data_IF_942601317434
#
_entry.id   IF_942601317434
#
_cell.length_a   1.000
_cell.length_b   1.000
_cell.length_c   1.000
_cell.angle_alpha   90.00
_cell.angle_beta   90.00
_cell.angle_gamma   90.00
#
_symmetry.space_group_name_H-M   'P 1'
#
loop_
_entity.id
_entity.type
_entity.pdbx_description
1 polymer ?
#
# COMPACT_ATOMS: atom_id res chain seq x y z
N UNK A 1 21.02 20.15 -21.69
CA UNK A 1 20.02 21.08 -21.95
C UNK A 1 19.45 20.52 -23.33
N UNK A 2 20.73 20.58 -24.37
CA UNK A 2 20.54 20.66 -26.10
C UNK A 2 19.16 18.94 -26.01
N UNK A 3 19.94 17.78 -25.56
CA UNK A 3 19.04 16.67 -25.84
C UNK A 3 17.50 17.07 -25.29
N UNK A 4 17.36 17.36 -24.25
CA UNK A 4 15.86 17.65 -23.73
C UNK A 4 15.11 18.48 -24.46
N UNK A 5 15.49 19.50 -25.14
CA UNK A 5 15.05 20.42 -26.18
C UNK A 5 14.73 19.32 -27.40
N UNK A 6 15.75 19.00 -28.20
CA UNK A 6 15.59 17.90 -29.10
C UNK A 6 14.64 16.90 -29.02
N UNK A 7 14.67 16.38 -27.93
CA UNK A 7 13.49 15.29 -27.08
C UNK A 7 12.27 15.75 -26.63
N UNK A 8 11.76 17.02 -26.46
CA UNK A 8 10.30 17.97 -26.45
C UNK A 8 9.78 17.91 -28.18
N UNK A 9 11.29 18.30 -28.94
CA UNK A 9 10.52 18.29 -30.20
C UNK A 9 9.74 17.59 -30.96
N UNK A 10 10.53 16.40 -30.51
CA UNK A 10 9.52 15.04 -31.20
C UNK A 10 8.72 14.20 -30.16
N UNK A 11 8.21 14.78 -28.93
CA UNK A 11 7.31 14.69 -28.07
C UNK A 11 8.04 13.11 -27.40
N UNK A 12 9.10 13.31 -27.06
CA UNK A 12 9.88 12.47 -26.04
C UNK A 12 10.25 12.42 -24.62
N UNK A 13 9.67 11.56 -24.22
CA UNK A 13 9.94 11.37 -22.39
C UNK A 13 11.69 11.99 -22.20
N UNK A 14 11.57 12.86 -21.07
CA UNK A 14 13.29 12.44 -20.76
C UNK A 14 13.25 12.54 -19.22
N UNK A 15 14.17 11.76 -18.68
CA UNK A 15 14.31 11.11 -17.06
C UNK A 15 15.91 11.65 -17.16
N UNK A 16 16.28 12.43 -15.84
CA UNK A 16 17.32 13.08 -15.80
C UNK A 16 17.47 12.90 -14.06
N UNK A 17 18.84 11.98 -13.88
CA UNK A 17 19.46 11.94 -12.87
C UNK A 17 20.38 12.96 -12.99
N UNK A 18 20.31 13.40 -11.95
CA UNK A 18 20.70 14.77 -11.09
C UNK A 18 22.63 14.71 -11.06
N UNK A 19 23.18 15.22 -11.61
CA UNK A 19 24.65 15.59 -11.34
C UNK A 19 25.20 16.85 -10.61
N UNK A 20 24.70 17.73 -11.25
CA UNK A 20 25.61 19.26 -11.67
C UNK A 20 24.04 19.89 -10.82
N UNK A 21 24.67 20.93 -10.09
CA UNK A 21 23.60 21.82 -9.41
C UNK A 21 23.49 23.09 -10.57
N UNK A 22 22.95 22.72 -11.49
CA UNK A 22 22.21 24.11 -12.69
C UNK A 22 21.29 23.74 -13.11
N UNK A 23 20.06 24.59 -12.77
CA UNK A 23 18.73 24.28 -13.23
C UNK A 23 18.94 24.07 -14.95
N UNK A 24 19.73 25.26 -15.46
CA UNK A 24 19.61 25.43 -17.12
C UNK A 24 19.75 24.33 -17.65
N UNK A 25 20.42 23.15 -17.46
CA UNK A 25 20.80 21.97 -17.93
C UNK A 25 19.70 20.96 -18.13
N UNK A 26 18.33 21.20 -16.86
CA UNK A 26 17.50 20.29 -16.75
C UNK A 26 16.05 20.89 -16.98
N UNK A 27 16.36 21.65 -17.60
CA UNK A 27 15.00 22.56 -18.57
C UNK A 27 13.86 21.96 -19.15
N UNK A 28 12.73 21.63 -18.86
CA UNK A 28 11.92 21.55 -19.09
C UNK A 28 12.04 19.88 -19.89
N UNK A 29 12.70 19.12 -18.53
CA UNK A 29 12.55 17.40 -18.69
C UNK A 29 11.32 16.92 -18.31
N UNK A 30 10.91 16.10 -18.61
CA UNK A 30 9.51 15.34 -17.86
C UNK A 30 9.86 14.85 -16.60
N UNK A 31 10.75 14.18 -16.33
CA UNK A 31 10.82 14.21 -15.28
C UNK A 31 12.46 14.38 -14.61
N UNK A 32 12.59 15.03 -13.19
CA UNK A 32 14.13 15.02 -12.75
C UNK A 32 13.91 14.21 -11.67
N UNK A 33 15.20 13.69 -11.17
CA UNK A 33 15.44 12.39 -9.98
C UNK A 33 16.53 12.88 -9.35
N UNK A 34 16.50 13.39 -8.15
CA UNK A 34 17.54 13.96 -7.38
C UNK A 34 17.45 13.32 -6.21
N UNK A 35 18.70 13.13 -5.04
CA UNK A 35 18.58 12.56 -3.93
C UNK A 35 18.73 13.68 -3.50
N UNK A 36 18.54 13.88 -2.03
CA UNK A 36 18.42 14.54 -0.73
C UNK A 36 19.43 15.38 -0.72
N UNK A 37 21.11 15.33 -1.27
CA UNK A 37 21.82 16.32 -1.24
C UNK A 37 22.00 17.07 -2.37
N UNK A 38 21.45 15.83 -3.64
CA UNK A 38 21.29 16.64 -4.88
C UNK A 38 20.30 18.24 -4.87
N UNK A 39 19.18 17.52 -4.16
CA UNK A 39 18.15 18.57 -4.16
C UNK A 39 18.34 19.61 -3.37
N UNK A 40 18.68 19.28 -2.25
CA UNK A 40 19.52 20.42 -0.97
C UNK A 40 20.97 21.43 -2.04
N UNK A 41 21.52 20.68 -2.69
CA UNK A 41 22.52 21.52 -3.37
C UNK A 41 21.93 22.76 -4.85
N UNK A 42 20.87 22.00 -5.47
CA UNK A 42 20.00 22.92 -6.63
C UNK A 42 19.52 23.73 -5.69
N UNK A 43 18.70 23.24 -4.85
CA UNK A 43 17.62 24.62 -4.07
C UNK A 43 18.57 25.54 -3.30
N UNK A 44 19.36 24.77 -2.55
CA UNK A 44 19.54 25.20 -1.43
C UNK A 44 18.64 26.00 -0.25
N UNK A 45 17.65 25.27 -0.29
CA UNK A 45 16.87 24.89 0.64
C UNK A 45 16.54 23.33 1.81
N UNK A 46 16.13 23.82 3.13
CA UNK A 46 16.51 22.52 3.66
C UNK A 46 15.45 21.50 3.58
N UNK A 47 15.89 20.17 3.78
CA UNK A 47 15.25 18.58 2.94
C UNK A 47 15.35 17.98 4.43
N UNK A 48 14.89 18.06 5.57
CA UNK A 48 15.28 17.51 6.94
C UNK A 48 14.11 16.95 7.14
N UNK A 49 12.97 17.02 6.60
CA UNK A 49 11.82 16.59 6.96
C UNK A 49 10.46 16.71 5.54
N UNK A 50 9.62 16.04 5.54
CA UNK A 50 8.58 15.79 4.34
C UNK A 50 8.03 16.87 4.03
N UNK A 51 7.68 18.03 4.56
CA UNK A 51 7.11 19.07 3.90
C UNK A 51 8.44 20.04 3.40
N UNK A 52 9.65 19.98 4.08
CA UNK A 52 10.79 20.50 3.24
C UNK A 52 11.04 19.75 2.28
N UNK A 53 10.84 18.34 2.37
CA UNK A 53 11.57 18.06 0.81
C UNK A 53 10.76 18.45 -0.18
N UNK A 54 9.05 17.95 -0.18
CA UNK A 54 7.69 18.82 -0.83
C UNK A 54 8.24 20.22 -1.31
N UNK A 55 8.38 20.76 -0.84
CA UNK A 55 9.18 22.28 -0.63
C UNK A 55 10.14 23.00 -1.42
N UNK A 56 11.15 22.38 -1.32
CA UNK A 56 12.43 22.01 -1.99
C UNK A 56 11.85 21.35 -3.64
N UNK A 57 11.25 20.18 -3.72
CA UNK A 57 11.09 19.25 -4.92
C UNK A 57 10.18 20.49 -5.83
N UNK A 58 8.83 21.12 -5.05
CA UNK A 58 8.59 22.07 -5.99
C UNK A 58 9.05 23.02 -6.39
N UNK A 59 10.10 23.88 -6.01
CA UNK A 59 11.01 24.87 -5.93
C UNK A 59 11.82 24.38 -7.38
N UNK A 60 12.50 23.25 -7.03
CA UNK A 60 12.68 22.48 -8.37
C UNK A 60 12.45 22.76 -9.42
N UNK A 61 11.08 21.47 -9.55
CA UNK A 61 9.92 21.78 -10.67
C UNK A 61 9.61 23.44 -11.08
N UNK A 62 9.59 24.14 -10.11
CA UNK A 62 8.78 25.62 -10.82
C UNK A 62 10.45 26.07 -11.91
N UNK A 63 11.83 26.07 -10.95
CA UNK A 63 12.91 26.48 -11.74
C UNK A 63 13.01 26.05 -12.96
N UNK A 64 12.77 24.89 -13.28
CA UNK A 64 13.27 23.81 -14.18
C UNK A 64 11.90 23.99 -15.35
N UNK A 65 10.87 24.28 -15.13
CA UNK A 65 9.51 23.86 -15.72
C UNK A 65 9.01 22.31 -16.15
N UNK A 66 10.33 21.45 -15.48
CA UNK A 66 9.84 19.99 -15.62
C UNK A 66 8.23 19.45 -15.00
N UNK A 67 8.12 18.48 -16.06
CA UNK A 67 6.71 18.21 -15.34
C UNK A 67 6.21 17.03 -13.75
N UNK A 68 7.36 16.39 -13.48
CA UNK A 68 7.38 15.72 -12.32
C UNK A 68 8.76 16.14 -11.69
N UNK A 69 9.05 15.85 -10.46
CA UNK A 69 10.41 15.91 -9.64
C UNK A 69 9.83 14.37 -8.73
N UNK A 70 11.15 13.64 -9.04
CA UNK A 70 10.86 12.38 -7.75
C UNK A 70 12.13 12.17 -6.83
N UNK A 71 12.05 13.16 -5.59
CA UNK A 71 13.37 13.35 -4.56
C UNK A 71 13.24 11.44 -4.42
N UNK A 72 14.78 11.06 -4.14
CA UNK A 72 15.06 9.75 -3.39
C UNK A 72 15.61 10.16 -2.06
N UNK A 73 15.08 9.51 -1.19
CA UNK A 73 15.38 9.95 0.29
C UNK A 73 15.98 9.00 0.95
N UNK A 74 16.27 7.48 0.71
CA UNK A 74 17.21 6.92 0.96
C UNK A 74 16.69 5.54 1.67
N UNK A 75 16.56 5.48 2.81
CA UNK A 75 15.47 4.30 3.84
C UNK A 75 14.39 4.98 3.91
N UNK A 76 13.75 6.57 3.55
CA UNK A 76 12.36 7.22 3.76
C UNK A 76 11.67 6.89 2.70
N UNK A 77 12.55 6.23 1.57
CA UNK A 77 11.71 6.12 0.39
C UNK A 77 12.13 7.52 -0.22
N UNK A 78 10.55 7.81 -1.60
CA UNK A 78 10.81 8.74 -2.36
C UNK A 78 9.62 10.15 -2.25
N UNK A 79 9.60 11.00 -2.92
CA UNK A 79 8.50 12.05 -2.82
C UNK A 79 8.82 12.08 -4.07
N UNK A 80 7.38 12.16 -4.91
CA UNK A 80 7.14 12.60 -5.89
C UNK A 80 6.45 13.71 -5.63
N UNK A 81 6.59 14.56 -6.93
CA UNK A 81 5.69 16.22 -6.95
C UNK A 81 5.47 16.43 -8.58
N UNK A 82 4.05 16.58 -8.85
CA UNK A 82 3.61 17.27 -10.02
C UNK A 82 3.30 18.86 -10.33
N UNK A 83 3.32 19.41 -8.96
CA UNK A 83 2.96 20.83 -8.70
C UNK A 83 1.66 21.45 -8.33
N UNK A 84 0.81 20.26 -8.63
CA UNK A 84 -0.49 20.24 -7.47
C UNK A 84 -1.16 19.40 -6.57
N UNK A 85 -0.46 18.22 -6.64
CA UNK A 85 -0.31 17.05 -5.73
C UNK A 85 1.17 16.85 -5.39
N UNK A 86 1.36 15.86 -3.93
CA UNK A 86 2.48 15.56 -4.02
C UNK A 86 2.03 13.90 -3.21
N UNK A 87 3.37 12.80 -3.49
CA UNK A 87 2.80 11.64 -2.81
C UNK A 87 4.06 11.01 -2.25
N UNK A 88 4.24 10.31 -0.84
CA UNK A 88 5.05 10.30 -0.29
C UNK A 88 5.19 8.59 -0.63
N UNK A 89 6.18 7.61 -1.15
CA UNK A 89 6.00 6.32 -1.15
C UNK A 89 7.23 5.82 -0.40
N UNK A 90 6.25 5.11 0.87
CA UNK A 90 7.47 4.64 1.81
C UNK A 90 8.63 3.83 1.56
N UNK A 91 9.82 3.98 1.92
CA UNK A 91 10.84 2.96 1.83
C UNK A 91 11.09 1.51 2.33
N UNK A 92 10.97 0.35 1.42
CA UNK A 92 10.64 -0.71 2.01
C UNK A 92 11.73 -1.31 2.34
N UNK A 93 13.27 -1.46 2.24
CA UNK A 93 13.70 -2.17 3.11
C UNK A 93 14.21 -2.05 4.49
N UNK A 94 14.27 -3.38 4.92
CA UNK A 94 14.57 -2.93 6.71
C UNK A 94 16.42 -3.50 6.41
N UNK A 95 17.04 -3.99 5.59
CA UNK A 95 18.48 -3.92 5.48
C UNK A 95 19.03 -3.73 4.27
N UNK A 96 20.31 -2.57 4.64
CA UNK A 96 20.73 -1.85 3.16
C UNK A 96 22.07 -2.40 3.54
N UNK A 97 22.47 -3.33 2.37
CA UNK A 97 24.11 -3.82 2.34
C UNK A 97 24.78 -2.64 1.55
N UNK A 98 24.53 -1.94 0.35
CA UNK A 98 24.89 -1.74 -0.50
C UNK A 98 24.07 -0.12 -1.26
N UNK A 99 24.21 0.59 -1.51
CA UNK A 99 23.48 1.85 -2.10
C UNK A 99 23.64 1.79 -3.37
N UNK A 100 25.11 1.38 -3.98
CA UNK A 100 25.64 1.47 -5.20
C UNK A 100 24.55 0.96 -6.15
N UNK A 101 24.21 1.88 -7.40
CA UNK A 101 23.28 1.18 -8.30
C UNK A 101 21.58 2.26 -8.26
N UNK A 102 21.50 1.99 -6.86
CA UNK A 102 20.11 2.14 -6.43
C UNK A 102 19.38 3.65 -7.24
N UNK A 103 20.27 4.18 -7.34
CA UNK A 103 19.70 5.69 -8.37
C UNK A 103 19.57 4.80 -9.72
N UNK A 104 20.45 4.37 -10.58
CA UNK A 104 20.56 3.87 -11.90
C UNK A 104 19.21 2.85 -11.89
N UNK A 105 18.77 1.84 -10.88
CA UNK A 105 17.63 0.68 -10.88
C UNK A 105 16.56 1.73 -11.46
N UNK A 106 16.16 2.95 -9.50
CA UNK A 106 14.81 3.56 -10.16
C UNK A 106 14.60 4.45 -11.26
N UNK A 107 15.91 4.69 -12.36
CA UNK A 107 15.68 5.91 -13.45
C UNK A 107 15.47 4.74 -14.66
N UNK A 108 15.75 3.13 -14.45
CA UNK A 108 15.72 2.05 -15.44
C UNK A 108 14.20 1.66 -15.36
N UNK A 109 13.78 1.57 -14.29
CA UNK A 109 12.38 0.88 -13.46
C UNK A 109 11.19 2.51 -14.03
N UNK A 110 11.83 3.57 -14.01
CA UNK A 110 10.84 4.54 -14.67
C UNK A 110 10.42 4.52 -15.99
N UNK A 111 11.83 4.84 -16.43
CA UNK A 111 12.01 4.86 -18.00
C UNK A 111 11.40 3.72 -18.70
N UNK A 112 11.23 1.78 -17.78
CA UNK A 112 10.49 1.22 -18.53
C UNK A 112 8.44 1.21 -18.20
N UNK A 113 8.58 2.12 -17.24
CA UNK A 113 6.99 1.62 -16.49
C UNK A 113 6.57 2.69 -17.71
N UNK A 114 7.17 4.26 -17.65
CA UNK A 114 6.67 5.26 -18.43
C UNK A 114 6.46 5.17 -20.22
N UNK A 115 7.14 4.69 -20.32
CA UNK A 115 7.20 3.74 -21.83
C UNK A 115 6.37 2.87 -22.32
N UNK A 116 5.89 1.48 -20.97
CA UNK A 116 4.71 1.00 -21.47
C UNK A 116 3.45 1.69 -20.87
N UNK A 117 3.15 3.28 -20.83
CA UNK A 117 2.10 3.84 -20.46
C UNK A 117 1.24 3.43 -18.89
N UNK A 118 2.49 3.08 -18.20
CA UNK A 118 1.83 2.64 -16.57
C UNK A 118 1.76 4.70 -15.95
N UNK A 119 0.84 4.89 -15.09
CA UNK A 119 1.28 6.03 -14.36
C UNK A 119 2.27 6.13 -13.26
N UNK A 120 2.62 7.63 -13.43
CA UNK A 120 3.96 7.84 -12.61
C UNK A 120 4.13 7.70 -11.01
N UNK A 121 2.66 7.46 -10.48
CA UNK A 121 2.78 7.37 -9.12
C UNK A 121 2.87 5.65 -8.69
N UNK A 122 2.09 5.10 -9.59
CA UNK A 122 2.52 3.21 -9.45
C UNK A 122 3.74 2.75 -10.06
N UNK A 123 3.98 3.48 -11.09
CA UNK A 123 5.74 3.76 -11.85
C UNK A 123 7.00 4.00 -10.97
N UNK A 124 6.47 4.94 -9.72
CA UNK A 124 7.23 5.35 -8.99
C UNK A 124 7.52 4.57 -7.52
N UNK A 125 6.29 3.67 -7.35
CA UNK A 125 6.38 2.75 -6.43
C UNK A 125 6.50 1.71 -6.77
N UNK A 126 6.57 0.74 -8.20
CA UNK A 126 7.67 -0.15 -8.75
C UNK A 126 9.58 -0.07 -8.58
N UNK A 127 8.87 1.43 -8.95
CA UNK A 127 10.68 1.64 -8.73
C UNK A 127 11.45 1.52 -7.73
N UNK A 128 10.58 1.72 -6.56
CA UNK A 128 10.82 2.19 -4.97
C UNK A 128 11.01 0.44 -4.58
N UNK A 129 10.65 -0.16 -4.79
CA UNK A 129 10.34 -1.90 -4.85
C UNK A 129 11.96 -2.59 -5.34
N UNK A 130 12.00 -2.07 -6.40
CA UNK A 130 13.25 -2.80 -7.31
C UNK A 130 14.59 -2.14 -6.58
N UNK A 131 14.35 -0.52 -6.62
CA UNK A 131 15.38 -0.28 -5.45
C UNK A 131 16.06 -1.03 -4.29
N UNK A 132 14.58 -1.34 -3.67
CA UNK A 132 14.74 -1.71 -2.19
C UNK A 132 15.40 -3.19 -1.94
N UNK A 133 15.12 -3.74 -3.41
CA UNK A 133 15.52 -5.38 -3.47
C UNK A 133 16.94 -5.27 -3.80
N UNK A 134 17.32 -4.13 -4.82
CA UNK A 134 18.94 -3.59 -5.09
C UNK A 134 19.74 -3.66 -3.63
N UNK A 135 19.34 -2.88 -2.90
CA UNK A 135 20.44 -2.23 -1.50
C UNK A 135 20.51 -3.39 -0.64
N UNK A 136 19.60 -4.73 -0.58
CA UNK A 136 19.68 -5.86 0.12
C UNK A 136 20.60 -6.44 -0.76
N UNK A 137 21.31 -6.46 -1.69
CA UNK A 137 22.25 -6.96 -2.29
C UNK A 137 23.86 -6.51 -2.39
N UNK A 138 24.79 -7.32 -2.47
CA UNK A 138 26.39 -6.99 -2.22
C UNK A 138 26.57 -6.38 -3.69
N UNK A 139 26.68 -5.20 -3.87
CA UNK A 139 27.23 -4.67 -5.05
C UNK A 139 26.05 -4.20 -6.35
N UNK A 140 26.57 -3.94 -7.00
CA UNK A 140 25.24 -3.35 -8.33
C UNK A 140 24.87 -4.68 -9.04
N UNK A 141 22.98 -4.90 -8.53
CA UNK A 141 22.66 -6.22 -8.91
C UNK A 141 21.36 -5.45 -10.10
N UNK A 142 21.01 -6.54 -11.08
CA UNK A 142 19.95 -6.06 -11.67
C UNK A 142 19.04 -6.99 -11.20
N UNK A 143 17.75 -6.59 -10.55
CA UNK A 143 16.74 -7.02 -10.25
C UNK A 143 15.92 -7.68 -11.47
N UNK A 144 15.51 -8.48 -10.80
CA UNK A 144 14.41 -9.17 -12.08
C UNK A 144 12.83 -8.75 -11.73
N UNK A 145 11.86 -9.25 -12.59
CA UNK A 145 10.44 -9.08 -12.20
C UNK A 145 9.90 -10.15 -11.77
N UNK A 146 10.78 -11.59 -11.24
CA UNK A 146 10.07 -12.55 -10.47
C UNK A 146 10.42 -11.69 -9.27
N UNK A 147 11.92 -11.45 -9.17
CA UNK A 147 12.09 -11.04 -7.17
C UNK A 147 11.01 -9.89 -7.24
N UNK A 148 11.23 -9.00 -7.33
CA UNK A 148 9.57 -8.13 -7.70
C UNK A 148 8.41 -8.78 -7.40
N UNK A 149 7.67 -9.50 -7.93
CA UNK A 149 6.72 -10.31 -7.55
C UNK A 149 6.56 -11.13 -6.70
N UNK A 150 7.89 -11.38 -6.27
CA UNK A 150 7.53 -11.93 -4.94
C UNK A 150 8.47 -11.24 -3.68
N UNK A 151 8.59 -10.34 -3.25
CA UNK A 151 8.74 -8.94 -2.90
C UNK A 151 7.22 -8.58 -2.86
N UNK A 152 6.40 -8.60 -3.55
CA UNK A 152 4.89 -8.02 -3.08
C UNK A 152 4.13 -9.19 -2.70
N UNK A 153 4.24 -10.37 -2.97
CA UNK A 153 3.86 -11.51 -2.27
C UNK A 153 3.92 -11.22 -1.00
N UNK A 154 5.54 -11.39 -0.59
CA UNK A 154 5.65 -11.43 1.12
C UNK A 154 5.41 -10.17 1.45
N UNK A 155 5.01 -8.93 1.05
CA UNK A 155 4.31 -7.87 1.58
C UNK A 155 2.75 -8.38 2.05
N UNK A 156 2.38 -9.12 0.94
CA UNK A 156 1.13 -8.92 1.06
C UNK A 156 0.62 -10.63 2.07
N UNK A 157 1.54 -11.03 1.85
CA UNK A 157 2.29 -12.37 3.27
C UNK A 157 1.66 -11.66 4.35
N UNK A 158 2.35 -10.56 4.80
CA UNK A 158 2.57 -9.85 5.95
C UNK A 158 1.36 -8.71 6.10
N UNK A 159 0.33 -8.96 5.26
CA UNK A 159 -0.78 -8.08 4.96
C UNK A 159 -1.88 -9.11 5.62
N UNK A 160 -1.46 -10.57 5.77
CA UNK A 160 -2.28 -11.50 6.64
C UNK A 160 -2.46 -11.21 7.84
N UNK A 161 -1.14 -11.58 9.01
CA UNK A 161 -0.86 -11.55 10.04
C UNK A 161 -1.70 -10.20 10.04
N UNK A 162 -1.69 -9.25 9.67
CA UNK A 162 -2.22 -7.73 10.27
C UNK A 162 -3.80 -7.90 10.05
N UNK A 163 -4.34 -8.75 9.50
CA UNK A 163 -5.80 -8.85 9.14
C UNK A 163 -6.17 -9.46 10.31
N UNK A 164 -5.59 -10.48 10.72
CA UNK A 164 -5.97 -11.43 11.97
C UNK A 164 -6.02 -10.70 13.62
N UNK A 165 -6.11 -9.43 14.24
CA UNK A 165 -5.32 -8.96 15.20
C UNK A 165 -6.35 -9.70 16.30
N UNK A 166 -5.83 -9.49 17.89
CA UNK A 166 -6.52 -9.91 18.95
C UNK A 166 -7.68 -8.49 18.92
N UNK A 167 -9.06 -9.23 19.42
CA UNK A 167 -9.75 -8.46 19.56
C UNK A 167 -9.83 -7.06 20.36
N UNK A 168 -8.90 -7.29 21.17
CA UNK A 168 -8.16 -5.94 22.20
C UNK A 168 -7.03 -5.14 20.86
N UNK A 169 -5.93 -5.79 20.18
CA UNK A 169 -5.93 -4.79 19.17
C UNK A 169 -6.84 -3.89 18.04
N UNK A 170 -7.97 -4.80 17.51
CA UNK A 170 -8.58 -4.32 16.62
C UNK A 170 -9.05 -3.21 17.29
N UNK A 171 -9.96 -3.20 18.39
CA UNK A 171 -10.97 -2.50 18.66
C UNK A 171 -9.88 -0.86 19.47
N UNK A 172 -8.96 -1.14 19.29
CA UNK A 172 -7.41 -0.32 19.21
C UNK A 172 -7.42 0.44 17.67
N UNK A 173 -6.99 -0.41 16.73
CA UNK A 173 -7.22 -0.15 15.13
C UNK A 173 -8.42 0.78 14.62
N UNK A 174 -9.68 0.23 15.03
CA UNK A 174 -11.09 0.86 14.62
C UNK A 174 -11.45 2.10 15.34
N UNK A 175 -11.17 2.12 16.54
CA UNK A 175 -11.01 3.63 17.26
C UNK A 175 -10.35 4.92 16.24
N UNK A 176 -8.70 4.40 16.05
CA UNK A 176 -7.95 5.48 15.07
C UNK A 176 -8.51 5.70 13.83
N UNK A 177 -8.87 4.19 13.09
CA UNK A 177 -9.71 4.96 12.08
C UNK A 177 -11.39 5.40 12.12
N UNK A 178 -11.93 5.55 13.08
CA UNK A 178 -13.00 6.52 13.36
C UNK A 178 -12.63 7.91 13.56
N UNK A 179 -11.29 8.27 13.83
CA UNK A 179 -11.01 9.06 14.50
C UNK A 179 -10.67 9.96 12.80
N UNK A 180 -10.49 9.45 11.86
CA UNK A 180 -10.26 9.63 10.50
C UNK A 180 -11.68 9.60 9.65
N UNK A 181 -12.63 9.51 10.50
CA UNK A 181 -13.72 9.36 9.84
C UNK A 181 -14.00 8.21 8.83
N UNK A 182 -13.71 7.09 8.94
CA UNK A 182 -14.43 6.19 8.54
C UNK A 182 -15.34 5.41 8.98
N UNK A 183 -16.06 4.41 8.23
CA UNK A 183 -17.24 3.69 8.72
C UNK A 183 -16.51 2.39 8.58
N UNK A 184 -17.23 2.00 9.71
CA UNK A 184 -17.01 0.25 9.80
C UNK A 184 -18.20 -0.85 9.79
N UNK A 185 -17.64 -1.23 8.97
CA UNK A 185 -19.03 -2.82 8.85
C UNK A 185 -18.73 -4.03 9.06
N UNK A 186 -19.90 -4.34 10.14
CA UNK A 186 -19.10 -5.66 11.12
C UNK A 186 -20.14 -6.96 10.54
N UNK A 187 -19.64 -8.11 10.03
CA UNK A 187 -20.29 -9.02 10.01
C UNK A 187 -19.90 -10.00 10.32
N UNK A 188 -20.61 -11.21 11.09
CA UNK A 188 -20.50 -12.75 11.28
C UNK A 188 -20.81 -13.72 10.49
N UNK A 189 -20.19 -14.88 10.85
CA UNK A 189 -20.47 -16.04 10.45
C UNK A 189 -20.06 -17.55 11.15
N UNK A 190 -20.13 -19.08 10.77
CA UNK A 190 -19.24 -20.12 11.13
C UNK A 190 -18.18 -20.01 9.77
N UNK A 191 -18.93 -19.88 8.67
CA UNK A 191 -17.99 -19.93 7.14
C UNK A 191 -17.16 -21.57 6.86
N UNK A 192 -18.36 -22.38 7.41
CA UNK A 192 -17.35 -23.87 7.77
C UNK A 192 -17.26 -24.53 6.48
N UNK A 193 -17.96 -24.23 5.43
CA UNK A 193 -17.83 -24.57 3.85
C UNK A 193 -17.59 -23.31 3.36
N UNK A 194 -16.62 -22.57 2.98
CA UNK A 194 -16.77 -21.71 2.18
C UNK A 194 -17.48 -21.68 0.75
N UNK A 195 -18.40 -21.52 0.07
CA UNK A 195 -18.59 -20.88 -1.23
C UNK A 195 -19.12 -19.92 -1.88
N UNK A 196 -19.96 -19.47 -3.14
CA UNK A 196 -19.66 -18.45 -4.08
C UNK A 196 -20.87 -17.39 -3.47
N UNK A 197 -21.61 -17.64 -2.65
CA UNK A 197 -22.77 -17.11 -1.96
C UNK A 197 -21.72 -16.26 -0.95
N UNK A 198 -21.63 -16.85 0.01
CA UNK A 198 -20.49 -15.95 1.03
C UNK A 198 -19.61 -15.10 0.20
N UNK A 199 -18.36 -15.24 -0.80
CA UNK A 199 -17.93 -14.45 -1.52
C UNK A 199 -18.64 -13.24 -1.78
N UNK A 200 -19.88 -13.62 -2.70
CA UNK A 200 -20.75 -12.19 -2.79
C UNK A 200 -21.46 -11.51 -2.00
N UNK A 201 -22.00 -12.19 -0.91
CA UNK A 201 -22.63 -11.20 -0.04
C UNK A 201 -20.85 -10.32 0.68
N UNK A 202 -20.07 -10.83 1.08
CA UNK A 202 -19.34 -10.41 2.07
C UNK A 202 -18.42 -8.94 1.37
N UNK A 203 -18.59 -9.64 -0.71
CA UNK A 203 -18.07 -8.10 -1.18
C UNK A 203 -18.89 -6.91 -1.16
N UNK A 204 -20.40 -7.69 -1.15
CA UNK A 204 -21.24 -6.57 -0.96
C UNK A 204 -21.61 -6.13 0.59
N UNK A 205 -21.53 -6.99 1.36
CA UNK A 205 -21.08 -5.83 2.64
C UNK A 205 -20.14 -5.12 2.87
N UNK A 206 -18.92 -5.38 2.26
CA UNK A 206 -17.67 -4.46 1.79
C UNK A 206 -18.15 -2.97 1.07
N UNK A 207 -19.28 -3.07 0.55
CA UNK A 207 -20.06 -1.76 -0.03
C UNK A 207 -20.27 -0.47 0.63
N UNK A 208 -20.86 -1.07 2.03
CA UNK A 208 -21.61 -0.44 2.73
C UNK A 208 -20.76 0.57 3.33
N UNK A 209 -19.65 0.63 3.93
CA UNK A 209 -18.78 1.73 4.38
C UNK A 209 -16.81 1.07 4.07
N UNK A 210 -16.32 1.79 4.57
CA UNK A 210 -14.69 1.72 4.64
C UNK A 210 -13.52 0.67 4.91
N UNK A 211 -14.11 0.13 6.22
CA UNK A 211 -13.57 -1.35 6.95
C UNK A 211 -14.90 -2.67 6.75
N UNK A 212 -14.59 -3.48 6.46
CA UNK A 212 -14.96 -4.47 6.80
C UNK A 212 -14.23 -5.62 7.90
N UNK A 213 -15.17 -5.60 8.63
CA UNK A 213 -15.08 -6.76 9.62
C UNK A 213 -15.48 -7.78 10.06
N UNK A 214 -14.71 -9.24 10.22
CA UNK A 214 -15.80 -10.77 9.52
C UNK A 214 -15.20 -11.39 11.13
N UNK A 215 -16.29 -11.37 12.04
CA UNK A 215 -16.74 -11.77 13.35
C UNK A 215 -16.83 -13.55 12.62
N UNK A 216 -15.48 -14.60 13.47
CA UNK A 216 -15.95 -15.85 12.81
C UNK A 216 -15.87 -16.70 14.55
N UNK A 217 -16.98 -17.82 14.36
CA UNK A 217 -17.44 -18.40 15.60
C UNK A 217 -16.04 -19.22 15.70
N UNK A 218 -15.55 -19.74 17.12
CA UNK A 218 -14.69 -20.45 17.37
C UNK A 218 -15.20 -22.16 16.64
N UNK A 219 -14.32 -23.15 16.83
CA UNK A 219 -15.00 -24.70 16.50
C UNK A 219 -15.57 -24.95 17.86
N UNK A 220 -15.25 -24.43 18.78
CA UNK A 220 -16.14 -24.43 20.33
C UNK A 220 -17.80 -24.34 19.86
N UNK A 221 -18.19 -22.51 19.43
CA UNK A 221 -19.24 -22.67 19.21
C UNK A 221 -19.89 -22.85 18.12
N UNK A 222 -19.48 -23.42 16.92
CA UNK A 222 -19.85 -24.31 16.02
C UNK A 222 -20.36 -25.57 16.55
N UNK A 223 -19.96 -26.24 17.06
CA UNK A 223 -20.64 -27.73 17.72
C UNK A 223 -20.96 -27.61 18.28
N UNK A 224 -21.28 -26.00 19.26
CA UNK A 224 -22.62 -26.20 19.74
C UNK A 224 -23.61 -25.76 19.13
N UNK A 225 -23.42 -25.13 18.03
CA UNK A 225 -24.80 -24.22 17.28
C UNK A 225 -24.86 -25.20 16.01
N UNK A 226 -24.15 -26.10 15.49
CA UNK A 226 -24.39 -26.59 14.46
C UNK A 226 -24.34 -29.01 14.61
N UNK A 227 -23.54 -28.95 16.01
CA UNK A 227 -23.27 -30.52 16.07
C UNK A 227 -22.22 -31.05 16.26
N UNK A 228 -21.90 -31.97 16.63
CA UNK A 228 -20.87 -32.51 17.13
C UNK A 228 -19.59 -32.62 16.01
N UNK A 229 -20.40 -33.17 14.81
CA UNK A 229 -19.52 -33.37 13.49
C UNK A 229 -19.07 -31.98 13.02
N UNK A 230 -19.30 -30.79 13.46
CA UNK A 230 -18.89 -29.24 12.86
C UNK A 230 -18.29 -28.79 13.98
N UNK A 231 -17.45 -28.05 13.41
CA UNK A 231 -17.17 -27.87 12.01
C UNK A 231 -16.24 -28.70 11.15
N UNK A 232 -16.52 -28.53 9.91
CA UNK A 232 -15.51 -29.22 8.53
C UNK A 232 -13.96 -28.98 8.62
N UNK A 233 -13.81 -27.35 8.44
CA UNK A 233 -13.21 -26.90 8.55
C UNK A 233 -12.48 -26.16 9.40
N UNK A 234 -11.35 -26.25 10.43
CA UNK A 234 -10.98 -25.09 11.39
C UNK A 234 -10.88 -23.89 11.49
N UNK A 235 -11.18 -23.42 12.93
CA UNK A 235 -11.07 -21.63 12.86
C UNK A 235 -10.40 -21.29 12.32
N UNK A 236 -8.74 -21.63 12.37
CA UNK A 236 -7.39 -20.89 11.92
C UNK A 236 -7.66 -21.29 10.32
N UNK A 237 -7.98 -22.38 9.55
CA UNK A 237 -8.37 -22.46 8.18
C UNK A 237 -9.62 -21.64 7.80
N UNK A 238 -10.52 -21.58 8.33
CA UNK A 238 -12.19 -20.56 7.98
C UNK A 238 -11.12 -18.79 8.04
N UNK A 239 -10.47 -18.83 9.01
CA UNK A 239 -10.21 -17.05 9.35
C UNK A 239 -9.07 -16.88 8.14
N UNK A 240 -8.07 -17.76 7.88
CA UNK A 240 -7.00 -17.53 7.01
C UNK A 240 -7.98 -17.59 5.37
N UNK A 241 -8.69 -18.00 4.81
CA UNK A 241 -9.49 -17.74 4.39
C UNK A 241 -10.19 -16.77 3.67
N UNK A 242 -10.60 -16.08 4.87
CA UNK A 242 -11.79 -14.79 5.58
C UNK A 242 -10.53 -13.95 4.85
N UNK A 243 -9.39 -14.05 5.44
CA UNK A 243 -8.30 -12.73 5.55
C UNK A 243 -7.73 -12.97 4.36
N UNK A 244 -7.95 -13.72 2.96
CA UNK A 244 -7.23 -13.49 1.84
C UNK A 244 -8.23 -13.22 0.72
N UNK A 245 -9.50 -12.94 0.94
CA UNK A 245 -10.53 -12.22 0.27
C UNK A 245 -10.29 -10.72 1.10
N UNK A 246 -9.87 -10.20 -0.54
CA UNK A 246 -9.75 -8.89 -0.96
C UNK A 246 -10.79 -7.54 -0.18
N UNK A 247 -11.53 -8.07 0.23
CA UNK A 247 -13.24 -7.37 0.31
C UNK A 247 -13.34 -7.46 2.13
N UNK A 248 -12.10 -8.16 2.50
CA UNK A 248 -12.14 -8.16 4.05
C UNK A 248 -10.96 -7.22 4.54
N UNK A 249 -11.39 -6.50 5.34
CA UNK A 249 -10.55 -5.67 6.24
C UNK A 249 -9.67 -6.48 7.31
N UNK A 250 -10.68 -6.93 8.38
CA UNK A 250 -9.91 -7.62 9.22
C UNK A 250 -10.92 -9.00 9.57
N UNK A 251 -9.89 -9.93 10.14
CA UNK A 251 -10.95 -11.54 10.84
C UNK A 251 -10.66 -11.04 12.02
N UNK A 252 -11.45 -11.99 12.83
CA UNK A 252 -11.82 -11.81 14.47
C UNK A 252 -12.22 -13.18 14.79
N UNK A 253 -12.19 -13.38 15.71
CA UNK A 253 -12.90 -14.91 16.34
C UNK A 253 -13.12 -14.45 17.33
N UNK A 254 -14.77 -15.10 17.71
CA UNK A 254 -15.03 -15.44 19.01
C UNK A 254 -15.46 -16.41 19.49
N UNK A 255 -15.58 -16.50 20.88
CA UNK A 255 -15.92 -18.08 21.39
C UNK A 255 -17.31 -18.04 21.88
N UNK A 256 -18.31 -16.57 21.82
CA UNK A 256 -19.98 -16.84 22.01
C UNK A 256 -20.33 -17.54 21.23
N UNK A 257 -21.67 -17.71 21.46
CA UNK A 257 -22.57 -18.49 20.44
C UNK A 257 -23.19 -17.24 19.80
N UNK A 258 -23.39 -16.13 20.07
CA UNK A 258 -24.14 -14.76 19.55
C UNK A 258 -22.33 -13.57 19.42
N UNK A 259 -22.56 -12.82 18.47
CA UNK A 259 -20.82 -11.98 18.32
C UNK A 259 -21.87 -10.56 19.45
N UNK A 260 -22.38 -10.68 20.29
CA UNK A 260 -22.66 -9.52 20.90
C UNK A 260 -21.70 -8.79 22.00
N UNK A 261 -20.83 -9.62 22.33
CA UNK A 261 -20.22 -8.56 23.50
C UNK A 261 -18.50 -8.37 22.09
N UNK A 262 -18.77 -9.25 20.91
CA UNK A 262 -17.89 -8.50 20.30
C UNK A 262 -18.24 -7.37 19.38
N UNK A 263 -19.67 -7.23 18.98
CA UNK A 263 -19.97 -6.27 18.88
C UNK A 263 -19.93 -5.25 19.60
N UNK A 264 -20.28 -5.20 20.75
CA UNK A 264 -20.45 -4.40 21.95
C UNK A 264 -19.16 -3.28 22.14
N UNK A 265 -17.86 -4.16 21.88
CA UNK A 265 -16.30 -4.02 22.12
C UNK A 265 -15.67 -3.26 20.66
N UNK A 266 -16.32 -3.68 19.74
CA UNK A 266 -15.67 -3.38 18.57
C UNK A 266 -16.49 -1.78 17.78
N UNK A 267 -18.13 -1.78 18.45
CA UNK A 267 -18.51 -0.91 17.70
C UNK A 267 -19.11 -0.45 16.74
N UNK A 268 -19.17 -1.22 15.27
CA UNK A 268 -19.57 -0.90 14.16
C UNK A 268 -20.56 -0.41 14.14
N UNK A 269 -20.62 0.94 12.88
CA UNK A 269 -21.78 1.77 12.32
C UNK A 269 -22.54 1.25 11.93
N UNK A 270 -22.31 -0.30 11.15
CA UNK A 270 -22.80 -1.01 10.44
C UNK A 270 -23.02 -2.44 10.50
N UNK A 271 -23.92 -3.36 10.91
CA UNK A 271 -23.93 -4.72 11.10
C UNK A 271 -24.85 -4.95 9.73
N UNK A 272 -24.11 -6.20 9.59
CA UNK A 272 -24.81 -7.04 7.82
C UNK A 272 -25.11 -8.23 8.29
N UNK A 273 -26.15 -8.99 7.93
CA UNK A 273 -26.10 -10.45 7.70
C UNK A 273 -26.57 -10.88 6.29
N UNK A 274 -26.49 -12.12 6.26
CA UNK A 274 -27.30 -12.77 4.90
C UNK A 274 -28.55 -13.10 4.92
N UNK A 275 -29.12 -12.77 3.60
CA UNK A 275 -30.36 -12.72 3.26
C UNK A 275 -31.26 -13.63 3.58
N UNK A 276 -30.51 -14.84 4.43
CA UNK A 276 -31.82 -16.02 5.19
C UNK A 276 -32.36 -15.47 6.65
N UNK A 277 -32.07 -14.42 7.12
CA UNK A 277 -32.44 -13.57 8.55
C UNK A 277 -33.31 -12.56 8.29
N UNK A 278 -34.51 -12.29 9.45
CA UNK A 278 -35.35 -11.00 8.95
C UNK A 278 -34.50 -10.36 10.01
N UNK A 279 -35.31 -9.14 9.48
CA UNK A 279 -34.36 -8.21 10.76
C UNK A 279 -35.16 -8.35 12.16
N UNK A 280 -36.14 -8.94 12.78
CA UNK A 280 -36.36 -9.29 13.94
C UNK A 280 -35.44 -10.23 14.59
N UNK A 281 -34.61 -10.80 13.80
CA UNK A 281 -34.10 -12.21 14.37
C UNK A 281 -32.31 -11.63 14.11
N UNK A 282 -32.24 -10.09 14.10
CA UNK A 282 -30.70 -9.84 14.17
C UNK A 282 -30.19 -9.20 15.32
#
# INVERSE_FOLDING_TARGET
AELIRIANKYNKMTLIDTKEPSYAKYKNAYLIKPNLDELKNLTKMSVNNDEEVVKAANELRAQTGAKYVLATRGKDGMTLVDGKSFQHIRGVSKEVYDVSGAGDTVISYLAVGLANNFEIGDTARLANIASSIEVSKMGTYAVSIEEIKEHINKENDVSYDNKLPSVDELAKILQAEREKGKKIVFTNGCFDIFHVGHSRYLRQASTYGDILVVGVNSDASVKRLKGPERPIISEEERMELLADLQCVSYVVKFEEDTPYELIKKLQPDIITKGGDYKPEEV
#
